data_IF_014023288801
#
_entry.id   IF_014023288801
#
_cell.length_a   1.000
_cell.length_b   1.000
_cell.length_c   1.000
_cell.angle_alpha   90.00
_cell.angle_beta   90.00
_cell.angle_gamma   90.00
#
_symmetry.space_group_name_H-M   'P 1'
#
loop_
_entity.id
_entity.type
_entity.pdbx_description
1 polymer ?
#
# COMPACT_ATOMS: atom_id res chain seq x y z
N UNK A 1 -5.39 8.40 3.68
CA UNK A 1 -5.54 8.75 2.14
C UNK A 1 -6.27 7.36 1.95
N UNK A 2 -7.23 8.06 0.75
CA UNK A 2 -8.51 7.04 0.23
C UNK A 2 -7.98 5.78 -0.63
N UNK A 3 -8.47 4.46 -0.88
CA UNK A 3 -8.07 3.85 -1.93
C UNK A 3 -8.15 4.57 -3.54
N UNK A 4 -8.67 5.57 -3.49
CA UNK A 4 -9.03 5.70 -4.98
C UNK A 4 -7.66 6.55 -5.02
N UNK A 5 -7.28 7.26 -4.07
CA UNK A 5 -5.92 8.21 -4.37
C UNK A 5 -5.33 8.11 -4.01
N UNK A 6 -5.12 6.58 -3.76
CA UNK A 6 -3.19 5.67 -4.06
C UNK A 6 -3.64 5.05 -4.97
N UNK A 7 -4.60 4.92 -5.72
CA UNK A 7 -4.17 3.73 -6.99
C UNK A 7 -4.10 4.68 -7.94
N UNK A 8 -4.45 6.24 -7.99
CA UNK A 8 -4.14 7.36 -9.04
C UNK A 8 -2.60 7.55 -8.77
N UNK A 9 -2.29 7.39 -7.17
CA UNK A 9 -0.77 7.63 -7.23
C UNK A 9 -0.06 6.68 -7.56
N UNK A 10 -0.28 5.55 -7.04
CA UNK A 10 0.55 4.38 -7.55
C UNK A 10 0.64 4.54 -9.34
N UNK A 11 -0.55 4.83 -9.60
CA UNK A 11 -0.42 5.18 -11.41
C UNK A 11 0.60 5.80 -11.95
N UNK A 12 0.58 7.29 -11.31
CA UNK A 12 0.89 8.04 -11.81
C UNK A 12 2.66 7.97 -11.62
N UNK A 13 3.07 7.73 -10.08
CA UNK A 13 4.32 7.28 -9.89
C UNK A 13 5.18 6.90 -10.62
N UNK A 14 4.35 5.42 -11.27
CA UNK A 14 4.68 4.86 -12.21
C UNK A 14 4.95 5.41 -13.94
N UNK A 15 4.37 6.43 -13.78
CA UNK A 15 3.90 7.15 -15.29
C UNK A 15 3.52 6.68 -16.36
N UNK A 16 2.45 5.57 -15.44
CA UNK A 16 1.65 4.92 -16.54
C UNK A 16 0.50 5.46 -16.91
N UNK A 17 -0.44 5.62 -18.14
CA UNK A 17 -1.98 6.48 -18.77
C UNK A 17 -2.70 5.44 -17.77
N UNK A 18 -3.67 5.91 -17.63
CA UNK A 18 -5.41 5.29 -17.76
C UNK A 18 -5.22 3.65 -18.59
N UNK A 19 -5.73 4.61 -19.95
CA UNK A 19 -5.39 3.39 -20.45
C UNK A 19 -4.44 1.93 -20.66
N UNK A 20 -3.08 2.58 -20.41
CA UNK A 20 -2.33 1.51 -20.48
C UNK A 20 -2.51 0.89 -19.14
N UNK A 21 -2.90 0.97 -17.67
CA UNK A 21 -3.25 0.52 -16.80
C UNK A 21 -4.43 -0.50 -17.41
N UNK A 22 -5.25 -0.02 -17.57
CA UNK A 22 -6.54 -0.47 -18.29
C UNK A 22 -6.52 -1.72 -18.80
N UNK A 23 -5.78 -1.90 -19.69
CA UNK A 23 -5.65 -3.00 -20.83
C UNK A 23 -4.53 -3.82 -19.84
N UNK A 24 -3.17 -3.23 -19.33
CA UNK A 24 -3.09 -4.43 -18.43
C UNK A 24 -3.49 -5.10 -17.71
N UNK A 25 -5.08 -4.40 -16.77
CA UNK A 25 -5.73 -5.38 -16.04
C UNK A 25 -7.25 -5.79 -16.47
N UNK A 26 -7.06 -6.29 -18.14
CA UNK A 26 -8.21 -6.37 -18.59
C UNK A 26 -9.18 -5.88 -18.08
N UNK A 27 -9.53 -4.81 -18.13
CA UNK A 27 -10.28 -3.77 -17.59
C UNK A 27 -10.77 -2.80 -18.37
N UNK A 28 -12.05 -1.99 -18.74
CA UNK A 28 -12.60 -0.60 -19.59
C UNK A 28 -11.71 0.52 -18.66
N UNK A 29 -11.10 1.88 -19.66
CA UNK A 29 -10.88 2.67 -18.97
C UNK A 29 -12.01 3.59 -18.04
N UNK A 30 -12.55 3.64 -18.50
CA UNK A 30 -14.41 3.91 -17.66
C UNK A 30 -14.06 3.11 -16.58
N UNK A 31 -14.27 1.64 -16.55
CA UNK A 31 -14.17 0.79 -14.95
C UNK A 31 -12.86 1.55 -14.10
N UNK A 32 -11.68 1.46 -14.81
CA UNK A 32 -10.54 2.49 -13.68
C UNK A 32 -10.89 3.74 -13.28
N UNK A 33 -11.21 4.84 -14.13
CA UNK A 33 -11.40 6.09 -13.86
C UNK A 33 -12.62 6.03 -12.84
N UNK A 34 -13.72 5.14 -13.04
CA UNK A 34 -14.57 5.33 -11.71
C UNK A 34 -14.06 4.68 -10.08
N UNK A 35 -12.80 3.90 -10.40
CA UNK A 35 -12.01 3.40 -9.26
C UNK A 35 -11.38 4.97 -8.48
N UNK A 36 -10.63 5.15 -9.71
CA UNK A 36 -9.97 6.20 -9.33
C UNK A 36 -10.47 7.41 -8.41
N UNK A 37 -11.67 7.86 -9.07
CA UNK A 37 -12.74 8.82 -8.33
C UNK A 37 -13.37 8.57 -7.08
N UNK A 38 -13.45 7.33 -6.82
CA UNK A 38 -14.29 6.56 -5.37
C UNK A 38 -15.27 6.37 -6.03
N UNK A 39 -15.99 6.32 -7.27
CA UNK A 39 -17.26 6.37 -7.21
C UNK A 39 -17.72 4.70 -7.19
N UNK A 40 -16.48 3.74 -7.46
CA UNK A 40 -17.04 2.20 -7.16
C UNK A 40 -16.09 1.96 -6.89
N UNK A 41 -16.31 0.66 -6.01
CA UNK A 41 -15.08 -0.21 -5.25
C UNK A 41 -14.62 -1.37 -6.35
N UNK A 42 -13.33 -1.76 -6.23
CA UNK A 42 -13.36 -2.94 -6.72
C UNK A 42 -13.74 -4.40 -5.80
N UNK A 43 -13.97 -5.29 -6.17
CA UNK A 43 -14.17 -6.55 -6.11
C UNK A 43 -12.66 -6.97 -5.32
N UNK A 44 -12.98 -8.16 -4.11
CA UNK A 44 -11.41 -8.71 -3.83
C UNK A 44 -10.65 -8.89 -5.10
N UNK A 45 -10.51 -9.67 -5.79
CA UNK A 45 -10.02 -10.30 -6.79
C UNK A 45 -9.40 -9.28 -7.52
N UNK A 46 -10.05 -7.77 -7.88
CA UNK A 46 -9.63 -7.02 -8.57
C UNK A 46 -8.46 -6.32 -7.71
N UNK A 47 -9.15 -6.11 -6.22
CA UNK A 47 -7.75 -5.48 -5.48
C UNK A 47 -6.41 -6.18 -5.55
N UNK A 48 -6.68 -7.51 -5.30
CA UNK A 48 -5.42 -8.60 -5.00
C UNK A 48 -4.47 -8.43 -6.43
N UNK A 49 -5.15 -7.92 -7.49
CA UNK A 49 -4.85 -8.17 -8.97
C UNK A 49 -3.67 -6.50 -8.80
N UNK A 50 -4.92 -5.76 -8.29
CA UNK A 50 -3.93 -4.01 -8.22
C UNK A 50 -2.68 -4.25 -7.36
N UNK A 51 -2.67 -4.66 -6.43
CA UNK A 51 -1.56 -4.73 -5.04
C UNK A 51 -0.56 -5.66 -6.30
N UNK A 52 -0.48 -6.89 -6.53
CA UNK A 52 0.44 -7.81 -7.55
C UNK A 52 0.76 -6.84 -8.51
N UNK A 53 0.02 -6.08 -9.28
CA UNK A 53 0.55 -5.28 -10.45
C UNK A 53 1.68 -3.95 -10.14
N UNK A 54 0.95 -3.34 -8.58
CA UNK A 54 1.97 -2.53 -8.06
C UNK A 54 2.56 -3.24 -7.12
N UNK A 55 2.89 -4.19 -6.65
CA UNK A 55 4.10 -4.97 -6.22
C UNK A 55 3.86 -4.17 -4.18
N UNK A 56 2.35 -3.83 -4.05
CA UNK A 56 2.12 -3.52 -2.64
C UNK A 56 1.29 -4.27 -2.38
N UNK A 57 1.00 -4.34 -0.70
CA UNK A 57 0.24 -5.15 0.19
C UNK A 57 -1.44 -4.39 -0.07
N UNK A 58 -2.16 -5.35 0.30
CA UNK A 58 -3.40 -4.65 0.06
C UNK A 58 -3.74 -3.64 1.40
N UNK A 59 -3.48 -3.85 2.43
CA UNK A 59 -3.60 -2.27 3.48
C UNK A 59 -2.76 -1.72 3.06
N UNK A 60 -1.74 -1.55 2.64
CA UNK A 60 -1.50 -0.19 1.89
C UNK A 60 -2.08 0.19 1.05
N UNK A 61 -2.61 -0.81 -0.04
CA UNK A 61 -3.57 -0.23 -1.23
C UNK A 61 -4.61 -0.24 -0.78
N UNK A 62 -5.27 -0.24 0.00
CA UNK A 62 -6.68 0.15 0.54
C UNK A 62 -6.49 1.26 1.67
N UNK A 63 -5.18 1.64 1.87
CA UNK A 63 -5.02 3.08 2.70
C UNK A 63 -4.95 2.31 4.50
N UNK A 64 -5.03 1.32 4.86
CA UNK A 64 -4.96 0.63 5.94
C UNK A 64 -3.67 0.35 6.45
N UNK A 65 -2.65 1.07 5.58
CA UNK A 65 -1.24 0.85 5.78
C UNK A 65 -1.04 2.01 7.25
N UNK A 66 0.15 1.33 8.13
CA UNK A 66 -0.31 2.59 9.62
C UNK A 66 0.02 3.39 9.02
N UNK A 67 -0.56 4.51 9.92
CA UNK A 67 -0.15 6.05 9.56
C UNK A 67 1.03 6.07 10.34
N UNK A 68 1.24 7.62 10.02
CA UNK A 68 2.94 7.75 10.32
C UNK A 68 2.42 7.70 12.21
N UNK A 69 1.68 8.01 12.94
CA UNK A 69 1.38 7.86 14.28
C UNK A 69 1.41 6.59 14.62
N UNK A 70 0.45 5.95 14.07
CA UNK A 70 0.54 4.75 14.42
C UNK A 70 2.22 4.13 14.41
N UNK A 71 2.83 4.06 13.48
CA UNK A 71 3.93 4.00 13.35
C UNK A 71 5.25 4.35 14.30
N UNK A 72 4.74 5.38 14.56
CA UNK A 72 5.67 6.25 15.65
C UNK A 72 5.68 5.45 16.96
N UNK A 73 3.96 5.32 17.11
CA UNK A 73 3.99 4.65 18.52
C UNK A 73 4.29 3.68 18.49
N UNK A 74 4.59 1.91 17.71
CA UNK A 74 5.21 1.14 17.46
C UNK A 74 6.76 1.26 17.44
N UNK A 75 7.29 2.01 16.93
CA UNK A 75 8.22 2.16 16.80
C UNK A 75 8.90 2.50 18.13
N UNK A 76 8.52 3.74 18.73
CA UNK A 76 8.72 4.00 19.91
C UNK A 76 8.36 2.91 21.31
N UNK A 77 7.21 2.46 21.40
CA UNK A 77 7.16 1.44 22.22
C UNK A 77 8.13 0.10 22.06
N UNK A 78 8.65 0.02 20.88
CA UNK A 78 9.70 -1.06 20.19
C UNK A 78 11.14 -0.70 20.93
N UNK A 79 11.75 0.48 20.59
CA UNK A 79 12.67 1.16 21.38
C UNK A 79 13.05 1.00 22.82
N UNK A 80 11.74 1.64 24.11
CA UNK A 80 11.48 1.95 25.18
C UNK A 80 11.87 0.32 25.55
N UNK A 81 11.76 -0.75 25.55
CA UNK A 81 11.85 -2.03 26.32
C UNK A 81 12.35 -3.18 25.57
N UNK A 82 13.57 -3.02 24.73
CA UNK A 82 14.43 -3.86 24.08
C UNK A 82 13.13 -4.68 23.49
N UNK A 83 12.02 -4.71 23.23
CA UNK A 83 11.43 -5.78 22.55
C UNK A 83 11.45 -6.02 21.45
N UNK A 84 12.00 -5.44 20.94
CA UNK A 84 12.31 -6.30 19.89
C UNK A 84 13.30 -8.12 19.12
N UNK A 85 13.93 -7.88 20.21
CA UNK A 85 14.75 -9.33 20.65
C UNK A 85 13.91 -10.26 20.36
N UNK A 86 12.05 -9.95 21.34
CA UNK A 86 11.07 -10.70 21.83
C UNK A 86 10.31 -11.25 20.32
N UNK A 87 10.35 -10.22 19.85
CA UNK A 87 9.89 -10.31 18.58
C UNK A 87 10.18 -11.91 17.33
N UNK A 88 9.19 -12.71 16.49
CA UNK A 88 9.17 -13.37 15.78
C UNK A 88 10.41 -13.02 14.56
N UNK A 89 10.93 -13.45 14.32
CA UNK A 89 12.30 -13.22 13.09
C UNK A 89 11.78 -12.28 12.23
N UNK A 90 10.65 -12.57 11.42
CA UNK A 90 10.24 -12.15 10.61
C UNK A 90 9.35 -10.59 10.58
N UNK A 91 8.99 -10.09 12.17
CA UNK A 91 8.69 -8.95 12.67
C UNK A 91 10.19 -7.82 12.44
N UNK A 92 11.43 -8.42 13.04
CA UNK A 92 12.60 -7.98 13.58
C UNK A 92 13.23 -7.94 11.94
N UNK A 93 12.77 -8.23 11.61
CA UNK A 93 13.67 -7.66 9.83
C UNK A 93 13.10 -6.97 9.95
N UNK A 94 11.64 -6.37 9.85
CA UNK A 94 10.95 -5.51 8.98
C UNK A 94 11.20 -4.22 9.64
N UNK A 95 11.65 -4.28 11.16
CA UNK A 95 11.16 -3.38 11.96
C UNK A 95 12.95 -2.59 11.95
N UNK A 96 13.78 -3.41 11.33
CA UNK A 96 15.08 -3.68 11.19
C UNK A 96 15.28 -2.50 9.54
N UNK A 97 14.64 -2.99 8.85
CA UNK A 97 14.78 -2.20 7.41
C UNK A 97 13.77 -1.18 7.87
N UNK A 98 12.69 -0.96 8.18
CA UNK A 98 12.23 0.23 8.82
C UNK A 98 13.55 1.17 9.47
N UNK A 99 13.88 1.04 10.08
CA UNK A 99 14.94 1.74 10.74
C UNK A 99 15.68 2.28 10.41
N UNK A 100 16.60 1.34 9.49
CA UNK A 100 17.17 1.86 8.15
C UNK A 100 17.20 2.86 7.24
N UNK A 101 15.89 2.62 6.69
CA UNK A 101 15.64 3.55 5.93
C UNK A 101 15.41 4.63 6.25
N UNK A 102 15.45 4.85 7.60
CA UNK A 102 15.19 6.63 8.46
C UNK A 102 16.98 7.15 8.42
N UNK A 103 17.67 6.81 7.91
CA UNK A 103 18.82 7.21 7.60
C UNK A 103 19.03 8.04 6.04
#
# INVERSE_FOLDING_TARGET
MSFAERLQELREDRGISRKDLAANLNITVSALGMYEQGRREPNMEMLIRLADYFDVTLDFLVGRSFNDEETSKIIEALHLKNKIDKLPQGYKNIIDFMLSTKE
#
